data_IF_932300795996
#
_entry.id   IF_932300795996
#
_cell.length_a   1.000
_cell.length_b   1.000
_cell.length_c   1.000
_cell.angle_alpha   90.00
_cell.angle_beta   90.00
_cell.angle_gamma   90.00
#
_symmetry.space_group_name_H-M   'P 1'
#
loop_
_entity.id
_entity.type
_entity.pdbx_description
1 polymer ?
#
# COMPACT_ATOMS: atom_id res chain seq x y z
N UNK A 1 46.15 -26.99 -22.15
CA UNK A 1 46.16 -27.42 -20.84
C UNK A 1 46.27 -25.87 -19.78
N UNK A 2 46.92 -25.23 -20.03
CA UNK A 2 46.91 -24.36 -19.24
C UNK A 2 45.91 -23.49 -19.50
N UNK A 3 45.67 -23.23 -21.00
CA UNK A 3 44.26 -22.26 -21.40
C UNK A 3 43.25 -22.92 -20.43
N UNK A 4 42.85 -24.76 -20.07
CA UNK A 4 41.66 -24.78 -20.14
C UNK A 4 41.75 -25.05 -18.24
N UNK A 5 43.15 -25.02 -17.60
CA UNK A 5 43.39 -24.63 -16.04
C UNK A 5 42.89 -23.42 -15.89
N UNK A 6 42.97 -22.04 -16.89
CA UNK A 6 42.61 -21.23 -16.76
C UNK A 6 40.69 -20.54 -16.62
N UNK A 7 40.77 -21.74 -17.92
CA UNK A 7 38.77 -21.36 -17.54
C UNK A 7 38.32 -22.02 -16.91
N UNK A 8 38.67 -23.04 -16.06
CA UNK A 8 38.20 -23.43 -14.82
C UNK A 8 38.63 -22.63 -14.05
N UNK A 9 39.61 -22.00 -13.68
CA UNK A 9 39.64 -20.91 -12.66
C UNK A 9 38.98 -20.23 -12.68
N UNK A 10 39.00 -19.27 -13.69
CA UNK A 10 37.74 -18.33 -14.09
C UNK A 10 36.24 -18.17 -14.07
N UNK A 11 35.89 -19.52 -14.53
CA UNK A 11 34.60 -19.73 -14.31
C UNK A 11 34.34 -20.12 -12.25
N UNK A 12 35.06 -21.05 -12.03
CA UNK A 12 34.66 -20.79 -10.41
C UNK A 12 34.86 -19.45 -10.12
N UNK A 13 36.01 -18.58 -9.71
CA UNK A 13 35.97 -17.33 -9.25
C UNK A 13 34.56 -16.65 -9.82
N UNK A 14 34.33 -16.15 -11.05
CA UNK A 14 33.63 -15.69 -11.80
C UNK A 14 32.03 -16.18 -11.13
N UNK A 15 31.95 -17.84 -10.98
CA UNK A 15 30.68 -18.22 -10.10
C UNK A 15 30.45 -18.11 -8.68
N UNK A 16 31.46 -17.87 -7.99
CA UNK A 16 30.92 -17.76 -6.69
C UNK A 16 30.82 -16.10 -6.52
N UNK A 17 31.39 -15.24 -7.22
CA UNK A 17 30.97 -13.90 -7.32
C UNK A 17 29.44 -13.70 -7.64
N UNK A 18 29.01 -14.12 -8.40
CA UNK A 18 27.62 -14.45 -9.24
C UNK A 18 27.07 -14.88 -8.04
N UNK A 19 26.91 -15.97 -7.41
CA UNK A 19 26.34 -16.55 -6.07
C UNK A 19 25.87 -15.69 -4.86
N UNK A 20 27.30 -14.87 -4.71
CA UNK A 20 27.35 -14.31 -3.62
C UNK A 20 26.44 -12.72 -3.92
N UNK A 21 26.37 -12.17 -5.35
CA UNK A 21 25.89 -10.76 -5.98
C UNK A 21 24.47 -11.65 -5.97
N UNK A 22 23.85 -12.68 -6.25
CA UNK A 22 22.36 -13.21 -6.48
C UNK A 22 21.94 -13.26 -5.16
N UNK A 23 22.64 -13.41 -4.02
CA UNK A 23 22.03 -13.32 -2.39
C UNK A 23 22.13 -15.82 -2.52
N UNK A 24 22.44 -16.26 -3.38
CA UNK A 24 22.87 -17.49 -3.17
C UNK A 24 23.51 -18.12 -2.20
N UNK A 25 24.68 -17.22 -2.03
CA UNK A 25 25.69 -17.56 -0.66
C UNK A 25 25.60 -16.29 0.27
N UNK A 26 24.68 -16.61 1.64
CA UNK A 26 24.65 -15.16 2.43
C UNK A 26 26.14 -14.48 2.94
N UNK A 27 26.11 -13.47 2.58
CA UNK A 27 27.26 -12.44 3.33
C UNK A 27 27.47 -12.52 4.30
N UNK A 28 28.12 -12.85 5.12
CA UNK A 28 28.34 -12.46 6.85
C UNK A 28 28.35 -11.18 6.80
N UNK A 29 27.61 -9.90 7.43
CA UNK A 29 27.14 -8.82 8.03
C UNK A 29 28.65 -8.70 8.47
N UNK A 30 28.82 -7.32 8.34
CA UNK A 30 30.22 -6.70 8.41
C UNK A 30 31.55 -7.32 8.05
N UNK A 31 31.60 -8.02 6.73
CA UNK A 31 32.26 -8.11 6.16
C UNK A 31 32.59 -7.37 4.66
N UNK A 32 34.27 -7.20 4.36
CA UNK A 32 34.25 -6.11 3.08
C UNK A 32 33.66 -7.07 2.48
N UNK A 33 33.66 -5.87 0.97
CA UNK A 33 33.35 -6.44 -0.40
C UNK A 33 34.37 -7.47 -1.10
N UNK A 34 35.54 -7.00 -0.47
CA UNK A 34 36.48 -8.34 -0.85
C UNK A 34 36.69 -9.37 -0.46
N UNK A 35 36.22 -9.64 1.14
CA UNK A 35 36.11 -11.19 1.61
C UNK A 35 34.90 -11.69 0.98
N UNK A 36 33.92 -10.48 0.86
CA UNK A 36 32.72 -11.83 0.23
C UNK A 36 32.54 -12.20 -0.75
N UNK A 37 33.78 -11.42 -1.61
CA UNK A 37 33.51 -11.78 -3.32
C UNK A 37 35.31 -12.79 -3.79
N UNK A 38 36.19 -12.77 -2.54
CA UNK A 38 37.66 -13.30 -3.23
C UNK A 38 37.45 -14.63 -2.24
N UNK A 39 38.26 -15.60 -2.97
CA UNK A 39 38.31 -17.15 -1.95
C UNK A 39 39.89 -16.95 -2.18
N UNK A 40 40.22 -17.85 -1.14
CA UNK A 40 41.59 -17.70 -0.91
C UNK A 40 42.30 -18.92 -1.90
N UNK A 41 43.72 -18.49 -2.68
CA UNK A 41 44.16 -19.25 -3.53
C UNK A 41 44.55 -20.66 -3.05
N UNK A 42 44.74 -21.03 -1.98
CA UNK A 42 44.92 -22.41 -1.54
C UNK A 42 43.73 -23.02 -1.66
N UNK A 43 42.92 -22.43 -0.88
CA UNK A 43 41.33 -23.01 -1.65
C UNK A 43 40.73 -23.40 -2.86
N UNK A 44 41.58 -22.71 -4.01
CA UNK A 44 41.26 -22.53 -5.12
C UNK A 44 42.19 -23.29 -5.56
N UNK A 45 43.58 -23.62 -5.65
CA UNK A 45 44.43 -24.46 -5.83
C UNK A 45 44.26 -25.94 -5.47
N UNK A 46 43.79 -25.95 -4.59
CA UNK A 46 43.26 -27.58 -3.70
C UNK A 46 41.90 -28.29 -4.65
N UNK A 47 41.28 -27.00 -4.70
CA UNK A 47 40.06 -27.37 -6.19
C UNK A 47 40.52 -27.71 -7.43
N UNK A 48 41.39 -27.09 -7.76
CA UNK A 48 41.55 -27.06 -9.32
C UNK A 48 42.47 -28.34 -9.09
N UNK A 49 43.48 -28.89 -8.56
CA UNK A 49 44.04 -29.76 -8.23
C UNK A 49 44.02 -31.25 -8.20
N UNK A 50 42.27 -30.95 -7.95
CA UNK A 50 41.45 -32.38 -7.47
C UNK A 50 40.81 -32.59 -8.73
N UNK A 51 40.74 -31.94 -9.78
CA UNK A 51 40.02 -31.57 -11.39
C UNK A 51 41.43 -32.31 -12.34
N UNK A 52 42.87 -32.31 -11.78
CA UNK A 52 43.68 -32.60 -12.83
C UNK A 52 43.90 -33.91 -13.21
N UNK A 53 43.85 -34.09 -14.56
CA UNK A 53 44.37 -35.85 -15.12
C UNK A 53 45.62 -36.41 -14.13
N UNK A 54 44.91 -37.44 -14.10
CA UNK A 54 46.12 -38.60 -13.31
C UNK A 54 47.80 -38.57 -14.05
N UNK A 55 47.87 -38.44 -15.48
CA UNK A 55 48.92 -38.57 -15.99
C UNK A 55 49.70 -36.94 -15.97
N UNK A 56 49.10 -35.83 -14.97
CA UNK A 56 50.05 -34.94 -15.08
C UNK A 56 50.78 -35.24 -13.47
N UNK A 57 51.99 -34.78 -13.66
CA UNK A 57 52.84 -34.87 -12.87
C UNK A 57 52.43 -33.46 -11.57
N UNK A 58 52.57 -33.49 -10.40
CA UNK A 58 52.28 -32.08 -9.76
C UNK A 58 53.19 -31.35 -10.02
N UNK A 59 54.58 -31.07 -9.82
CA UNK A 59 55.42 -30.27 -10.37
C UNK A 59 54.80 -29.54 -11.83
N UNK A 60 54.54 -30.40 -12.72
CA UNK A 60 54.14 -30.17 -13.90
C UNK A 60 52.62 -28.95 -13.91
N UNK A 61 52.13 -29.61 -13.51
CA UNK A 61 50.77 -29.11 -12.98
C UNK A 61 50.89 -27.23 -12.10
N UNK A 62 51.43 -27.59 -11.28
CA UNK A 62 52.28 -25.91 -10.31
C UNK A 62 52.67 -25.53 -11.31
N UNK A 63 53.37 -25.19 -12.28
CA UNK A 63 53.50 -24.43 -13.16
C UNK A 63 52.93 -24.18 -14.51
N UNK A 64 52.11 -25.37 -14.60
CA UNK A 64 50.66 -24.64 -15.62
C UNK A 64 50.13 -23.76 -15.07
N UNK A 65 49.75 -24.11 -13.56
CA UNK A 65 48.31 -22.82 -12.68
C UNK A 65 49.16 -22.14 -12.37
N UNK A 66 50.53 -21.91 -12.03
CA UNK A 66 50.87 -20.55 -11.70
C UNK A 66 51.17 -19.45 -13.06
N UNK A 67 51.38 -20.48 -14.30
CA UNK A 67 50.97 -19.15 -15.60
C UNK A 67 49.88 -19.29 -16.05
N UNK A 68 48.79 -20.12 -15.60
CA UNK A 68 47.24 -19.69 -15.51
C UNK A 68 46.88 -18.50 -14.70
N UNK A 69 47.19 -18.66 -13.32
CA UNK A 69 46.98 -17.10 -12.54
C UNK A 69 47.61 -15.93 -13.15
N UNK A 70 48.62 -16.49 -13.33
CA UNK A 70 49.13 -14.88 -14.28
C UNK A 70 48.64 -14.31 -15.19
N UNK A 71 48.58 -15.31 -16.42
CA UNK A 71 47.78 -15.31 -17.81
C UNK A 71 46.73 -13.87 -17.26
N UNK A 72 45.50 -14.60 -16.47
CA UNK A 72 44.25 -14.45 -16.00
C UNK A 72 44.57 -12.88 -15.09
N UNK A 73 45.99 -12.74 -14.49
CA UNK A 73 45.96 -11.48 -13.84
C UNK A 73 46.36 -10.30 -14.82
N UNK A 74 47.15 -10.62 -15.98
CA UNK A 74 47.51 -9.79 -17.21
C UNK A 74 46.79 -9.57 -17.70
N UNK A 75 45.63 -10.12 -18.22
CA UNK A 75 43.88 -10.26 -18.79
C UNK A 75 43.47 -9.34 -18.23
N UNK A 76 43.98 -8.67 -17.15
CA UNK A 76 42.39 -8.51 -15.84
C UNK A 76 41.42 -8.92 -15.58
N UNK A 77 41.47 -10.16 -16.27
CA UNK A 77 40.28 -11.14 -15.81
C UNK A 77 40.05 -11.39 -14.11
N UNK A 78 41.20 -11.30 -13.13
CA UNK A 78 40.81 -11.95 -12.26
C UNK A 78 42.24 -10.35 -11.70
N UNK A 79 41.73 -10.03 -9.98
CA UNK A 79 42.90 -9.08 -9.01
C UNK A 79 43.17 -10.19 -8.09
N UNK A 80 44.50 -10.17 -7.80
CA UNK A 80 44.75 -10.59 -6.19
C UNK A 80 45.17 -9.42 -5.41
N UNK A 81 44.24 -10.01 -3.95
CA UNK A 81 45.08 -9.35 -3.35
C UNK A 81 45.47 -10.37 -1.95
N UNK A 82 46.56 -9.79 -1.28
CA UNK A 82 47.39 -10.18 0.06
C UNK A 82 46.94 -9.55 0.86
N UNK A 83 46.66 -10.59 2.03
CA UNK A 83 46.29 -10.24 3.32
C UNK A 83 47.29 -10.11 4.27
N UNK A 84 47.00 -9.22 5.52
CA UNK A 84 48.11 -9.15 6.09
C UNK A 84 48.59 -10.45 6.80
N UNK A 85 47.71 -11.41 7.10
CA UNK A 85 48.01 -13.35 7.33
C UNK A 85 48.72 -13.34 6.57
N UNK A 86 49.04 -13.04 5.40
CA UNK A 86 50.43 -14.03 4.38
C UNK A 86 49.31 -14.56 3.08
N UNK A 87 47.66 -14.40 3.47
CA UNK A 87 47.27 -15.26 2.13
C UNK A 87 46.78 -14.40 1.24
N UNK A 88 46.91 -14.58 -0.45
CA UNK A 88 46.56 -14.44 -1.48
C UNK A 88 45.11 -14.72 -1.66
N UNK A 89 44.43 -13.71 -2.18
CA UNK A 89 42.83 -13.84 -2.20
C UNK A 89 42.83 -13.57 -3.98
N UNK A 90 41.73 -14.47 -4.62
CA UNK A 90 41.59 -13.93 -5.97
C UNK A 90 40.31 -13.60 -6.30
N UNK A 91 40.30 -12.84 -6.75
CA UNK A 91 38.94 -12.13 -7.16
C UNK A 91 38.43 -11.94 -8.66
N UNK A 92 37.48 -12.74 -9.29
CA UNK A 92 37.30 -12.86 -10.21
C UNK A 92 36.27 -10.97 -10.77
N UNK A 93 36.50 -10.07 -11.92
CA UNK A 93 36.36 -8.95 -12.41
C UNK A 93 34.98 -8.62 -12.31
N UNK A 94 34.57 -9.72 -13.60
CA UNK A 94 33.20 -10.53 -13.86
C UNK A 94 32.44 -11.54 -13.08
N UNK A 95 31.24 -11.68 -13.28
CA UNK A 95 30.40 -12.28 -12.13
C UNK A 95 29.21 -12.80 -13.14
N UNK A 96 29.25 -14.15 -13.28
CA UNK A 96 28.92 -15.16 -13.86
C UNK A 96 27.17 -14.92 -13.23
N UNK A 97 26.07 -14.34 -14.01
CA UNK A 97 25.17 -14.32 -12.95
C UNK A 97 23.99 -14.85 -13.90
N UNK A 98 22.75 -15.70 -13.15
CA UNK A 98 21.59 -16.25 -14.20
C UNK A 98 20.63 -14.89 -14.25
N UNK A 99 20.06 -15.23 -15.61
CA UNK A 99 18.53 -14.44 -16.04
C UNK A 99 17.60 -13.49 -14.93
N UNK A 100 17.69 -14.90 -14.13
CA UNK A 100 16.21 -14.83 -13.02
C UNK A 100 17.07 -13.57 -11.89
N UNK A 101 18.42 -13.85 -11.62
CA UNK A 101 18.75 -12.79 -11.14
C UNK A 101 19.00 -11.67 -11.36
N UNK A 102 19.46 -11.57 -12.66
CA UNK A 102 19.62 -10.16 -13.28
C UNK A 102 18.30 -9.45 -12.72
N UNK A 103 17.17 -10.27 -13.60
CA UNK A 103 15.52 -9.76 -13.33
C UNK A 103 15.14 -9.14 -11.92
N UNK A 104 15.78 -10.36 -10.84
CA UNK A 104 15.42 -9.40 -9.92
C UNK A 104 16.02 -8.93 -8.65
N UNK A 105 17.11 -8.25 -9.37
CA UNK A 105 18.02 -7.38 -8.89
C UNK A 105 17.68 -6.17 -9.79
N UNK A 106 17.08 -6.00 -10.76
CA UNK A 106 16.67 -5.06 -11.69
C UNK A 106 15.56 -4.36 -11.09
N UNK A 107 14.27 -5.58 -10.82
CA UNK A 107 13.35 -5.30 -10.15
C UNK A 107 12.88 -5.02 -8.93
N UNK A 108 13.99 -5.50 -7.90
CA UNK A 108 14.04 -5.12 -6.72
C UNK A 108 14.75 -3.24 -6.48
N UNK A 109 15.78 -3.08 -7.34
CA UNK A 109 15.96 -1.61 -7.78
C UNK A 109 14.97 -0.45 -8.18
N UNK A 110 14.35 -1.27 -9.36
CA UNK A 110 13.16 -0.24 -9.92
C UNK A 110 11.94 0.05 -8.65
N UNK A 111 11.44 -0.95 -8.00
CA UNK A 111 10.24 -1.35 -7.14
C UNK A 111 11.32 -0.08 -6.26
N UNK A 112 12.87 -0.33 -5.85
CA UNK A 112 12.88 0.66 -4.62
C UNK A 112 13.03 2.04 -5.12
N UNK A 113 13.42 2.38 -6.19
CA UNK A 113 13.23 3.94 -6.82
C UNK A 113 11.96 4.87 -7.08
N UNK A 114 11.18 3.53 -7.21
CA UNK A 114 9.77 3.89 -7.42
C UNK A 114 8.76 3.94 -6.40
N UNK A 115 9.29 3.15 -5.20
CA UNK A 115 8.32 2.99 -4.53
C UNK A 115 7.71 4.11 -3.78
N UNK A 116 7.88 5.13 -3.34
CA UNK A 116 7.89 6.43 -2.68
C UNK A 116 6.53 6.95 -4.02
N UNK A 117 6.95 7.11 -4.92
CA UNK A 117 6.30 7.78 -6.61
C UNK A 117 4.87 6.97 -6.37
N UNK A 118 4.86 5.94 -5.86
CA UNK A 118 3.62 4.75 -6.87
C UNK A 118 2.73 5.08 -5.23
N UNK A 119 3.53 5.06 -4.20
CA UNK A 119 2.30 5.14 -2.92
C UNK A 119 1.89 6.70 -2.62
N UNK A 120 2.49 7.44 -3.48
CA UNK A 120 2.04 9.10 -3.30
C UNK A 120 1.12 9.49 -4.02
N UNK A 121 1.12 8.21 -5.29
CA UNK A 121 0.21 8.39 -6.27
C UNK A 121 -1.41 7.88 -6.05
N UNK A 122 -1.31 6.68 -5.09
CA UNK A 122 -2.31 5.77 -4.89
C UNK A 122 -2.73 6.45 -3.60
N UNK A 123 -2.35 6.92 -3.04
CA UNK A 123 -2.61 7.88 -1.38
C UNK A 123 -3.38 8.99 -2.02
N UNK A 124 -2.87 9.63 -3.06
CA UNK A 124 -3.94 10.78 -3.68
C UNK A 124 -5.43 10.25 -4.60
N UNK A 125 -4.99 8.73 -5.31
CA UNK A 125 -5.93 8.72 -5.78
C UNK A 125 -7.02 8.57 -5.06
N UNK A 126 -6.50 7.46 -3.62
CA UNK A 126 -7.65 7.15 -2.78
C UNK A 126 -8.53 8.13 -2.27
N UNK A 127 -7.47 9.57 -1.83
CA UNK A 127 -7.73 10.48 -1.11
C UNK A 127 -9.03 11.81 -2.44
N UNK A 128 -8.54 11.61 -3.13
CA UNK A 128 -9.50 12.20 -4.57
C UNK A 128 -11.08 11.41 -4.42
N UNK A 129 -10.90 10.12 -4.19
CA UNK A 129 -12.19 9.31 -4.21
C UNK A 129 -12.89 9.21 -3.27
N UNK A 130 -12.29 9.22 -1.77
CA UNK A 130 -12.76 9.38 -0.79
C UNK A 130 -13.43 11.17 -0.58
N UNK A 131 -12.72 12.19 -1.02
CA UNK A 131 -13.36 13.63 -0.72
C UNK A 131 -14.35 13.39 -1.92
N UNK A 132 -14.47 13.24 -3.12
CA UNK A 132 -15.52 12.86 -3.81
C UNK A 132 -16.99 12.17 -3.47
N UNK A 133 -16.74 10.91 -2.45
CA UNK A 133 -17.67 9.92 -2.20
C UNK A 133 -18.26 11.32 -0.88
N UNK A 134 -17.19 11.71 0.38
CA UNK A 134 -17.72 12.37 1.17
C UNK A 134 -18.53 13.51 1.05
N UNK A 135 -18.49 14.52 -0.32
CA UNK A 135 -18.86 15.69 -0.84
C UNK A 135 -20.09 15.18 -1.39
N UNK A 136 -20.57 14.32 -2.29
CA UNK A 136 -21.97 13.87 -2.80
C UNK A 136 -22.74 13.22 -1.94
N UNK A 137 -22.22 12.64 -0.49
CA UNK A 137 -23.40 12.08 0.71
C UNK A 137 -23.62 13.70 1.04
N UNK A 138 -22.64 14.26 1.37
CA UNK A 138 -22.93 15.76 2.30
C UNK A 138 -24.54 16.19 1.26
N UNK A 139 -23.77 16.73 -0.16
CA UNK A 139 -24.87 17.33 -1.08
C UNK A 139 -26.30 16.37 -1.22
N UNK A 140 -26.13 15.30 -1.03
CA UNK A 140 -27.08 14.47 -1.32
C UNK A 140 -28.19 14.57 0.12
N UNK A 141 -27.66 14.46 1.36
CA UNK A 141 -27.88 14.41 2.51
C UNK A 141 -28.66 16.13 2.87
N UNK A 142 -27.92 16.71 2.14
CA UNK A 142 -28.48 18.38 2.38
C UNK A 142 -29.60 18.49 1.41
N UNK A 143 -29.53 17.94 0.21
CA UNK A 143 -31.06 18.19 -0.57
C UNK A 143 -32.12 17.07 -0.11
N UNK A 144 -32.08 16.00 0.44
CA UNK A 144 -33.14 15.56 1.10
C UNK A 144 -33.48 15.59 2.36
N UNK A 145 -32.39 16.78 3.31
CA UNK A 145 -33.06 17.78 4.63
C UNK A 145 -34.24 18.66 3.92
N UNK A 146 -33.92 18.97 2.87
CA UNK A 146 -34.58 20.27 2.04
C UNK A 146 -35.80 19.69 1.68
N UNK A 147 -35.70 18.77 1.00
CA UNK A 147 -37.30 17.68 0.58
C UNK A 147 -38.19 17.70 1.66
N UNK A 148 -37.38 17.06 2.69
CA UNK A 148 -38.49 16.73 3.96
C UNK A 148 -38.66 17.62 4.50
N UNK A 149 -38.14 18.97 4.64
CA UNK A 149 -38.67 20.14 5.48
C UNK A 149 -39.44 20.74 4.53
N UNK A 150 -39.53 20.85 3.08
CA UNK A 150 -40.57 21.06 2.67
C UNK A 150 -42.07 20.18 2.46
N UNK A 151 -42.41 19.00 2.70
CA UNK A 151 -43.16 18.60 2.92
C UNK A 151 -43.71 18.72 4.41
N UNK A 152 -43.07 18.68 4.64
CA UNK A 152 -42.89 18.97 6.81
C UNK A 152 -44.10 20.17 7.15
N UNK A 153 -43.39 21.13 5.95
CA UNK A 153 -44.05 22.68 6.00
C UNK A 153 -45.69 22.37 5.31
N UNK A 154 -45.41 21.89 4.07
CA UNK A 154 -46.91 21.52 3.06
C UNK A 154 -47.74 20.97 4.06
N UNK A 155 -47.16 19.66 5.11
CA UNK A 155 -48.15 18.79 5.38
C UNK A 155 -49.34 19.44 6.62
N UNK A 156 -48.18 20.40 7.21
CA UNK A 156 -48.59 21.65 8.28
C UNK A 156 -49.83 22.06 8.08
N UNK A 157 -49.29 22.95 6.26
CA UNK A 157 -50.87 23.55 6.06
C UNK A 157 -51.55 22.93 5.49
N UNK A 158 -51.52 21.53 4.68
CA UNK A 158 -52.68 20.90 4.53
C UNK A 158 -54.07 20.85 5.72
N UNK A 159 -52.84 20.47 6.72
CA UNK A 159 -53.84 20.17 8.17
C UNK A 159 -54.58 21.50 8.75
N UNK A 160 -53.70 22.39 8.62
CA UNK A 160 -54.48 24.03 8.69
C UNK A 160 -55.94 24.05 8.11
N UNK A 161 -56.09 23.92 6.53
CA UNK A 161 -57.02 23.75 5.91
C UNK A 161 -58.15 23.11 5.47
N UNK A 162 -57.14 21.75 6.02
CA UNK A 162 -58.63 20.22 6.46
C UNK A 162 -59.04 20.89 7.62
N UNK A 163 -58.66 21.66 8.53
CA UNK A 163 -59.30 22.00 9.94
C UNK A 163 -60.20 23.26 9.89
N UNK A 164 -60.39 24.22 8.89
CA UNK A 164 -60.90 25.02 8.07
C UNK A 164 -62.24 24.48 7.85
N UNK A 165 -62.01 23.46 7.27
CA UNK A 165 -63.22 23.17 6.27
C UNK A 165 -64.30 21.49 7.35
N UNK A 166 -63.23 21.60 8.48
CA UNK A 166 -63.70 20.17 9.06
C UNK A 166 -63.47 20.69 10.97
N UNK A 167 -64.08 20.79 11.72
CA UNK A 167 -63.91 21.39 12.94
C UNK A 167 -63.88 20.03 13.54
N UNK A 168 -63.81 19.13 13.19
CA UNK A 168 -63.69 17.58 13.89
C UNK A 168 -62.21 17.39 13.58
N UNK A 169 -61.33 17.90 12.37
CA UNK A 169 -59.96 17.22 11.92
C UNK A 169 -59.26 18.80 13.27
N UNK A 170 -58.14 17.77 13.82
CA UNK A 170 -56.72 18.64 14.72
C UNK A 170 -55.92 19.71 13.43
N UNK A 171 -55.47 20.96 13.94
CA UNK A 171 -55.29 22.02 13.09
C UNK A 171 -53.55 22.02 13.52
N UNK A 172 -53.19 20.58 14.30
CA UNK A 172 -51.91 20.18 14.15
C UNK A 172 -51.16 19.15 13.48
N UNK A 173 -49.74 18.98 13.66
CA UNK A 173 -49.13 17.74 13.29
C UNK A 173 -48.32 17.34 14.40
N UNK A 174 -48.39 15.56 14.48
CA UNK A 174 -47.27 15.37 15.73
C UNK A 174 -45.71 14.90 14.54
N UNK A 175 -44.99 15.85 15.04
CA UNK A 175 -43.70 15.78 14.32
C UNK A 175 -42.78 14.63 13.92
N UNK A 176 -42.87 13.92 15.23
CA UNK A 176 -42.83 12.08 15.08
C UNK A 176 -43.60 11.13 14.28
N UNK A 177 -44.83 11.48 14.11
CA UNK A 177 -45.90 10.83 13.15
C UNK A 177 -44.88 11.58 11.33
N UNK A 178 -44.73 12.20 11.37
CA UNK A 178 -44.28 13.14 10.11
C UNK A 178 -42.75 12.23 10.20
N UNK A 179 -42.32 12.31 11.56
CA UNK A 179 -40.68 11.49 11.00
C UNK A 179 -40.96 10.07 10.38
N UNK A 180 -41.47 9.55 11.08
CA UNK A 180 -41.77 7.48 11.34
C UNK A 180 -42.17 7.49 9.68
N UNK A 181 -43.11 8.29 9.74
CA UNK A 181 -43.63 8.18 8.06
C UNK A 181 -42.79 8.18 6.63
N UNK A 182 -41.80 9.80 7.06
CA UNK A 182 -41.21 10.04 5.61
C UNK A 182 -39.60 9.53 5.82
N UNK A 183 -39.13 9.06 7.07
CA UNK A 183 -38.23 8.34 7.04
C UNK A 183 -38.58 6.93 7.54
N UNK A 184 -39.57 5.77 7.19
CA UNK A 184 -39.75 4.36 7.16
C UNK A 184 -38.96 3.68 5.94
N UNK A 185 -37.92 4.57 5.26
CA UNK A 185 -37.05 3.56 4.52
C UNK A 185 -35.38 3.86 4.93
N UNK A 186 -35.22 4.34 6.09
CA UNK A 186 -34.07 4.37 7.02
C UNK A 186 -34.22 3.29 8.20
N UNK A 187 -33.55 2.08 7.90
CA UNK A 187 -33.65 1.40 9.50
C UNK A 187 -33.18 1.79 10.47
N UNK A 188 -31.59 2.67 10.23
CA UNK A 188 -30.57 3.16 11.27
C UNK A 188 -32.01 4.01 12.27
N UNK A 189 -31.63 4.01 13.53
CA UNK A 189 -32.88 4.57 14.64
C UNK A 189 -31.69 5.92 14.27
N UNK A 190 -30.49 5.70 14.38
CA UNK A 190 -29.32 6.76 14.67
C UNK A 190 -29.46 7.70 13.56
N UNK A 191 -29.50 7.23 12.61
CA UNK A 191 -29.15 8.15 11.80
C UNK A 191 -31.02 9.03 11.26
N UNK A 192 -31.62 7.88 11.22
CA UNK A 192 -33.24 8.63 11.64
C UNK A 192 -32.99 10.11 12.50
N UNK A 193 -32.64 9.81 13.54
CA UNK A 193 -32.92 10.58 14.57
C UNK A 193 -32.12 12.26 14.24
N UNK A 194 -30.83 11.60 13.24
CA UNK A 194 -29.58 12.77 12.96
C UNK A 194 -30.65 13.52 11.96
N UNK A 195 -31.00 13.12 11.37
CA UNK A 195 -31.66 13.46 10.06
C UNK A 195 -32.77 14.36 10.15
N UNK A 196 -33.54 13.85 11.10
CA UNK A 196 -34.74 14.50 12.21
C UNK A 196 -34.23 15.66 12.54
N UNK A 197 -33.82 15.01 13.37
CA UNK A 197 -33.24 16.76 14.38
C UNK A 197 -32.41 18.22 13.10
N UNK A 198 -32.10 17.56 12.06
CA UNK A 198 -31.78 18.81 11.24
C UNK A 198 -33.19 19.30 10.56
N UNK A 199 -33.75 18.70 10.00
CA UNK A 199 -34.98 18.98 9.63
C UNK A 199 -35.51 20.06 10.63
N UNK A 200 -36.25 19.41 11.79
CA UNK A 200 -37.01 19.81 12.87
C UNK A 200 -36.63 21.12 12.83
N UNK A 201 -35.22 21.31 13.61
CA UNK A 201 -34.64 22.48 13.71
C UNK A 201 -34.66 23.77 12.59
N UNK A 202 -34.87 23.45 11.15
CA UNK A 202 -34.97 24.34 9.92
C UNK A 202 -36.59 24.41 10.16
N UNK A 203 -37.42 23.69 10.39
CA UNK A 203 -38.91 24.14 10.46
C UNK A 203 -39.33 24.62 11.51
N UNK A 204 -39.19 24.22 12.68
CA UNK A 204 -39.01 25.15 13.81
C UNK A 204 -38.35 27.27 13.70
N UNK A 205 -37.82 26.83 12.94
CA UNK A 205 -37.27 28.49 12.56
C UNK A 205 -38.11 29.37 11.49
N UNK A 206 -39.33 28.43 11.08
CA UNK A 206 -40.02 28.91 10.01
C UNK A 206 -40.95 29.63 10.50
N UNK A 207 -40.87 31.32 10.23
CA UNK A 207 -42.03 32.25 10.69
C UNK A 207 -43.57 31.82 10.44
N UNK A 208 -43.83 30.67 10.18
CA UNK A 208 -45.66 30.53 10.07
C UNK A 208 -45.50 29.20 10.55
N UNK A 209 -44.57 28.25 11.39
CA UNK A 209 -44.88 27.19 12.11
C UNK A 209 -44.93 27.85 13.63
N UNK A 210 -45.70 27.54 14.22
CA UNK A 210 -45.03 27.63 15.90
C UNK A 210 -45.40 26.21 16.52
N UNK A 211 -44.13 25.61 17.36
CA UNK A 211 -44.16 24.64 18.01
C UNK A 211 -44.76 24.97 19.63
N UNK A 212 -46.30 23.96 19.76
CA UNK A 212 -46.92 24.08 21.09
C UNK A 212 -46.60 22.76 21.89
N UNK A 213 -46.93 22.90 23.10
CA UNK A 213 -47.09 21.57 23.95
C UNK A 213 -48.41 21.42 23.62
N UNK A 214 -49.53 19.85 23.12
CA UNK A 214 -50.53 19.66 23.77
C UNK A 214 -50.37 18.30 24.12
N UNK A 215 -51.53 17.75 25.21
CA UNK A 215 -51.71 16.87 25.99
C UNK A 215 -52.58 15.86 25.18
N UNK A 216 -52.59 15.08 24.69
CA UNK A 216 -52.52 13.98 23.84
C UNK A 216 -52.75 13.10 24.27
N UNK A 217 -54.14 12.07 24.80
CA UNK A 217 -54.18 10.74 25.59
C UNK A 217 -53.44 10.63 26.94
N UNK A 218 -53.26 11.98 27.12
CA UNK A 218 -52.43 12.09 28.72
C UNK A 218 -51.23 11.89 28.92
N UNK A 219 -50.36 12.15 27.17
CA UNK A 219 -49.17 12.49 27.21
C UNK A 219 -48.91 13.93 26.95
N UNK A 220 -48.08 14.64 27.11
CA UNK A 220 -47.32 15.72 26.84
C UNK A 220 -46.45 15.41 25.27
N UNK A 221 -47.20 15.94 24.27
CA UNK A 221 -46.38 15.82 23.27
C UNK A 221 -46.46 17.05 22.44
N UNK A 222 -45.37 17.36 21.73
CA UNK A 222 -44.55 18.56 21.06
C UNK A 222 -45.65 18.43 19.66
N UNK A 223 -45.84 19.33 19.41
CA UNK A 223 -46.94 19.47 17.80
C UNK A 223 -46.56 20.87 16.78
N UNK A 224 -46.35 20.74 16.08
CA UNK A 224 -46.32 21.39 14.90
C UNK A 224 -48.00 22.28 14.17
N UNK A 225 -48.23 23.43 14.40
CA UNK A 225 -49.06 24.04 14.78
C UNK A 225 -49.03 25.04 13.25
N UNK A 226 -49.38 25.75 12.21
CA UNK A 226 -49.48 26.87 11.60
C UNK A 226 -50.06 28.34 12.06
N UNK A 227 -49.19 29.07 11.97
CA UNK A 227 -49.79 30.11 12.55
C UNK A 227 -51.15 30.76 11.77
N UNK A 228 -52.11 31.01 12.84
CA UNK A 228 -53.04 31.67 11.99
C UNK A 228 -53.08 33.45 12.61
N UNK A 229 -52.79 34.19 11.44
CA UNK A 229 -52.69 35.36 11.88
C UNK A 229 -54.35 36.03 12.23
#
# INVERSE_FOLDING_TARGET
>A
MAADVAVHLLSTLEKHRGDVTCGNLKRKRGLSDIDAFSLSEVDVYAFISALKDKTISQDEFDDIYQLAVKDLVDNEEIDTVRRDNGINLLIARNAQISLGCRLRLKLSSIARKWRLEFCTLVALFLGYTFALTKIRRATAEKKRVKELVKYTIEHVRERMVESMHDPTMAPYVIPEQIRDNALSDIHSSAERQKLWSRVRSVVESNANIQLKQLEIQGDITDVFEWKSS
#
